data_IF_315921896865
#
_entry.id   IF_315921896865
#
_cell.length_a   1.000
_cell.length_b   1.000
_cell.length_c   1.000
_cell.angle_alpha   90.00
_cell.angle_beta   90.00
_cell.angle_gamma   90.00
#
_symmetry.space_group_name_H-M   'P 1'
#
loop_
_entity.id
_entity.type
_entity.pdbx_description
1 polymer ?
#
# COMPACT_ATOMS: atom_id res chain seq x y z
N UNK A 1 22.64 0.91 -15.28
CA UNK A 1 22.81 0.91 -13.86
C UNK A 1 21.70 1.64 -13.21
N UNK A 2 21.28 0.80 -12.25
CA UNK A 2 20.35 1.07 -11.27
C UNK A 2 20.77 2.34 -10.59
N UNK A 3 19.50 3.13 -10.37
CA UNK A 3 19.70 4.74 -9.89
C UNK A 3 20.23 4.29 -8.32
N UNK A 4 19.62 3.22 -7.50
CA UNK A 4 19.89 2.94 -6.61
C UNK A 4 21.48 2.62 -5.96
N UNK A 5 21.83 1.73 -7.47
CA UNK A 5 23.39 1.57 -7.54
C UNK A 5 24.34 3.05 -7.61
N UNK A 6 23.97 4.24 -8.19
CA UNK A 6 24.41 5.40 -8.66
C UNK A 6 24.44 6.14 -7.28
N UNK A 7 22.99 5.72 -6.65
CA UNK A 7 23.27 6.61 -4.91
C UNK A 7 24.39 6.14 -3.85
N UNK A 8 24.61 4.35 -3.96
CA UNK A 8 25.44 3.51 -3.30
C UNK A 8 26.52 4.46 -3.53
N UNK A 9 26.92 4.27 -5.03
CA UNK A 9 28.31 4.94 -5.46
C UNK A 9 28.48 5.95 -4.72
N UNK A 10 27.55 7.00 -5.05
CA UNK A 10 28.24 8.72 -4.69
C UNK A 10 28.03 8.83 -3.22
N UNK A 11 27.38 7.95 -2.11
CA UNK A 11 27.69 7.96 -1.06
C UNK A 11 28.59 7.70 -0.50
N UNK A 12 28.78 6.36 -1.35
CA UNK A 12 30.38 5.47 -0.29
C UNK A 12 31.58 6.62 -1.01
N UNK A 13 31.67 7.03 -1.88
CA UNK A 13 32.29 8.13 -2.52
C UNK A 13 32.50 9.30 -1.88
N UNK A 14 31.14 9.89 -1.25
CA UNK A 14 31.32 11.36 -0.46
C UNK A 14 31.92 10.31 0.99
N UNK A 15 31.52 9.48 1.81
CA UNK A 15 32.11 8.82 2.65
C UNK A 15 33.78 8.40 2.83
N UNK A 16 33.96 8.04 1.74
CA UNK A 16 35.46 7.93 1.54
C UNK A 16 35.91 8.98 0.91
N UNK A 17 35.52 10.37 0.79
CA UNK A 17 36.08 11.13 1.16
C UNK A 17 36.24 12.04 2.27
N UNK A 18 35.63 11.89 3.02
CA UNK A 18 35.00 12.35 4.60
C UNK A 18 36.53 11.50 5.02
N UNK A 19 36.35 10.34 5.46
CA UNK A 19 37.12 9.46 5.72
C UNK A 19 39.02 9.65 5.57
N UNK A 20 39.00 9.69 4.17
CA UNK A 20 39.91 10.41 3.52
C UNK A 20 40.43 11.88 3.74
N UNK A 21 39.87 12.70 4.26
CA UNK A 21 39.91 13.71 4.76
C UNK A 21 39.91 13.94 6.27
N UNK A 22 39.20 12.65 7.14
CA UNK A 22 39.44 12.68 8.30
C UNK A 22 40.87 12.31 8.84
N UNK A 23 41.76 11.69 7.64
CA UNK A 23 42.53 10.36 7.86
C UNK A 23 43.68 11.40 7.52
N UNK A 24 43.90 12.19 6.84
CA UNK A 24 44.38 13.32 5.94
C UNK A 24 44.58 14.62 7.50
N UNK A 25 43.19 14.60 7.90
CA UNK A 25 44.17 15.60 9.08
C UNK A 25 44.22 15.06 10.70
N UNK A 26 43.86 13.80 10.70
CA UNK A 26 44.53 12.91 11.63
C UNK A 26 46.20 12.82 11.60
N UNK A 27 46.70 12.32 10.63
CA UNK A 27 48.01 12.20 10.20
C UNK A 27 48.92 13.21 9.78
N UNK A 28 48.16 14.86 10.39
CA UNK A 28 48.54 16.02 10.42
C UNK A 28 49.32 16.37 11.76
N UNK A 29 50.58 15.97 11.75
CA UNK A 29 51.32 16.65 12.85
C UNK A 29 50.96 17.51 14.08
N UNK A 30 50.17 17.16 15.06
CA UNK A 30 49.51 17.71 15.83
C UNK A 30 50.89 18.34 16.93
N UNK A 31 51.55 19.90 17.15
CA UNK A 31 52.65 19.47 17.93
C UNK A 31 52.29 19.00 19.18
N UNK A 32 53.38 18.35 19.62
CA UNK A 32 53.09 17.42 21.05
C UNK A 32 53.16 18.37 21.97
N UNK A 33 51.89 18.74 22.41
CA UNK A 33 51.25 19.38 23.78
C UNK A 33 51.52 17.98 24.89
N UNK A 34 52.31 17.76 25.04
CA UNK A 34 52.93 16.40 25.86
C UNK A 34 53.36 17.22 27.45
N UNK A 35 52.69 16.90 28.33
CA UNK A 35 53.14 17.59 29.83
C UNK A 35 52.03 18.32 30.38
N UNK A 36 51.44 18.79 29.72
CA UNK A 36 50.16 19.58 30.45
C UNK A 36 48.99 18.75 31.06
N UNK A 37 48.20 18.58 32.22
CA UNK A 37 46.90 18.18 32.03
C UNK A 37 45.88 18.85 31.45
N UNK A 38 44.88 18.17 31.04
CA UNK A 38 43.79 19.20 29.98
C UNK A 38 42.97 20.66 30.91
N UNK A 39 42.99 20.54 32.11
CA UNK A 39 42.41 22.20 32.81
C UNK A 39 43.46 23.04 33.05
N UNK A 40 44.57 22.49 32.76
CA UNK A 40 45.75 23.54 33.08
C UNK A 40 45.99 24.16 31.91
N UNK A 41 46.02 23.54 30.52
CA UNK A 41 46.45 24.16 29.03
C UNK A 41 45.89 25.68 28.94
N UNK A 42 46.83 26.01 28.72
CA UNK A 42 47.01 27.75 28.22
C UNK A 42 45.72 27.76 27.13
N UNK A 43 44.35 28.46 27.32
CA UNK A 43 43.40 29.01 26.86
C UNK A 43 44.19 29.09 25.35
N UNK A 44 43.06 29.02 24.03
CA UNK A 44 43.42 29.74 22.97
C UNK A 44 43.59 31.28 22.98
N UNK A 45 44.82 31.58 22.46
CA UNK A 45 44.96 32.79 22.54
C UNK A 45 43.83 33.76 21.57
N UNK A 46 43.62 35.12 22.04
CA UNK A 46 42.15 35.89 21.53
C UNK A 46 42.85 35.72 19.55
N UNK A 47 43.69 35.52 18.61
CA UNK A 47 43.90 35.59 17.76
C UNK A 47 43.82 34.34 16.92
N UNK A 48 44.27 33.54 18.04
CA UNK A 48 43.87 31.98 17.76
C UNK A 48 42.29 31.52 17.69
N UNK A 49 41.31 32.24 18.50
CA UNK A 49 39.76 32.32 18.66
C UNK A 49 39.63 32.88 17.56
N UNK A 50 39.91 34.04 17.38
CA UNK A 50 39.19 34.90 15.98
C UNK A 50 39.40 34.39 14.90
N UNK A 51 40.33 33.59 14.70
CA UNK A 51 40.93 33.24 13.47
C UNK A 51 40.51 31.56 13.00
N UNK A 52 41.76 30.92 13.43
CA UNK A 52 41.83 29.19 13.37
C UNK A 52 40.25 28.32 14.12
N UNK A 53 40.16 28.97 14.86
CA UNK A 53 38.68 28.41 15.98
C UNK A 53 37.92 28.74 15.10
N UNK A 54 37.31 29.98 14.64
CA UNK A 54 36.79 30.38 14.34
C UNK A 54 36.35 30.12 13.16
N UNK A 55 37.55 30.33 12.31
CA UNK A 55 37.10 29.27 10.62
C UNK A 55 36.90 28.13 11.01
N UNK A 56 37.26 27.66 11.96
CA UNK A 56 37.09 25.86 11.60
C UNK A 56 35.55 25.55 11.91
N UNK A 57 34.98 26.52 12.85
CA UNK A 57 33.56 25.96 13.54
C UNK A 57 32.77 26.79 12.17
N UNK A 58 33.00 27.74 11.85
CA UNK A 58 32.16 28.50 10.75
C UNK A 58 32.32 27.46 8.91
N UNK A 59 33.03 26.85 9.23
CA UNK A 59 33.75 25.98 8.40
C UNK A 59 32.68 24.58 7.97
N UNK A 60 32.45 24.21 9.30
CA UNK A 60 31.45 22.76 10.14
C UNK A 60 30.39 23.38 9.85
N UNK A 61 29.80 24.84 10.21
CA UNK A 61 28.45 25.45 9.66
C UNK A 61 28.20 25.25 8.53
N UNK A 62 29.36 25.35 7.75
CA UNK A 62 28.70 25.54 6.11
C UNK A 62 28.61 24.11 5.81
N UNK A 63 29.51 23.38 6.20
CA UNK A 63 29.59 21.90 5.23
C UNK A 63 27.96 21.14 6.00
N UNK A 64 27.32 21.23 7.49
CA UNK A 64 26.44 20.71 7.97
C UNK A 64 24.53 21.68 7.13
N UNK A 65 25.64 23.16 6.79
CA UNK A 65 24.35 23.21 5.83
C UNK A 65 24.49 23.07 4.26
N UNK A 66 25.37 22.22 3.64
CA UNK A 66 25.22 22.11 2.52
C UNK A 66 24.72 20.41 2.73
N UNK A 67 25.09 19.63 3.55
CA UNK A 67 23.98 18.75 3.94
C UNK A 67 22.72 18.58 3.67
N UNK A 68 22.33 19.43 4.87
CA UNK A 68 20.95 19.64 5.11
C UNK A 68 20.34 20.39 3.24
N UNK A 69 20.57 21.28 2.93
CA UNK A 69 20.10 21.53 1.82
C UNK A 69 20.11 20.30 0.82
N UNK A 70 21.26 19.42 0.78
CA UNK A 70 21.01 18.42 -0.29
C UNK A 70 20.24 17.61 -0.17
N UNK A 71 20.42 16.66 1.72
CA UNK A 71 19.39 15.70 2.21
C UNK A 71 18.39 15.97 1.84
N UNK A 72 17.58 17.03 2.97
CA UNK A 72 16.22 17.14 2.84
C UNK A 72 15.64 17.10 1.25
N UNK A 73 16.34 17.83 0.33
CA UNK A 73 15.34 17.31 -0.89
C UNK A 73 15.36 16.07 -1.80
N UNK A 74 16.62 15.75 -1.63
CA UNK A 74 16.95 14.15 -2.21
C UNK A 74 15.97 13.28 -1.15
N UNK A 75 15.91 13.53 0.02
CA UNK A 75 14.49 12.67 0.86
C UNK A 75 13.19 13.17 0.14
N UNK A 76 12.90 14.29 0.63
CA UNK A 76 11.57 14.82 -0.24
C UNK A 76 10.80 13.82 -1.61
N UNK A 77 12.31 13.89 -2.09
CA UNK A 77 12.23 13.08 -3.74
C UNK A 77 11.86 11.65 -3.60
N UNK A 78 12.56 11.23 -2.31
CA UNK A 78 12.18 9.52 -2.58
C UNK A 78 10.61 9.57 -1.56
N UNK A 79 10.68 10.34 -0.56
CA UNK A 79 9.45 9.81 0.07
C UNK A 79 8.32 10.11 0.04
N UNK A 80 7.59 9.97 -1.66
CA UNK A 80 6.66 9.75 -2.01
C UNK A 80 6.61 8.06 -2.20
N UNK A 81 8.23 7.37 -2.86
CA UNK A 81 8.22 6.47 -3.32
C UNK A 81 7.67 5.20 -1.91
N UNK A 82 8.35 5.83 -0.28
CA UNK A 82 8.32 5.07 0.47
C UNK A 82 6.57 4.79 0.82
N UNK A 83 6.39 5.96 0.76
CA UNK A 83 4.43 5.87 1.55
C UNK A 83 3.67 5.21 0.82
N UNK A 84 4.40 4.93 -0.86
CA UNK A 84 3.19 4.22 -1.72
C UNK A 84 3.37 2.90 -1.52
N UNK A 85 4.47 2.10 -1.17
CA UNK A 85 4.59 0.88 -0.61
C UNK A 85 3.76 0.74 0.77
N UNK A 86 4.11 1.52 1.66
CA UNK A 86 3.39 1.63 2.89
C UNK A 86 1.66 1.77 2.75
N UNK A 87 1.03 2.61 1.82
CA UNK A 87 -0.31 2.71 1.67
C UNK A 87 -0.80 1.21 0.74
N UNK A 88 -0.13 0.70 -0.07
CA UNK A 88 -0.42 -0.59 -0.37
C UNK A 88 -0.95 -1.33 0.49
N UNK A 89 0.09 -1.70 1.34
CA UNK A 89 0.22 -2.73 2.41
C UNK A 89 -0.48 -2.27 3.12
N UNK A 90 -1.47 -1.20 3.40
CA UNK A 90 -2.60 -0.58 4.63
C UNK A 90 -3.81 -1.17 4.04
N UNK A 91 -4.20 -1.16 2.66
CA UNK A 91 -4.98 -1.17 1.99
C UNK A 91 -5.29 -2.93 1.57
N UNK A 92 -4.04 -3.15 1.52
CA UNK A 92 -4.23 -4.78 1.05
C UNK A 92 -4.80 -5.37 2.29
N UNK A 93 -3.56 -5.18 3.24
CA UNK A 93 -4.67 -5.59 4.76
C UNK A 93 -5.40 -5.20 5.16
N UNK A 94 -6.16 -4.20 5.19
CA UNK A 94 -7.33 -3.56 5.35
C UNK A 94 -8.45 -4.42 4.44
N UNK A 95 -8.39 -4.36 3.39
CA UNK A 95 -8.86 -5.86 2.83
C UNK A 95 -8.68 -7.31 2.87
N UNK A 96 -7.91 -7.72 3.35
CA UNK A 96 -8.24 -8.90 3.84
C UNK A 96 -8.62 -9.50 5.24
N UNK A 97 -7.99 -8.32 6.27
CA UNK A 97 -8.59 -8.17 7.23
C UNK A 97 -9.86 -8.39 7.11
N UNK A 98 -10.85 -7.25 6.60
CA UNK A 98 -12.30 -6.88 6.25
C UNK A 98 -12.82 -8.28 5.70
N UNK A 99 -12.37 -9.15 4.51
CA UNK A 99 -12.58 -10.21 3.94
C UNK A 99 -12.91 -11.28 5.13
N UNK A 100 -12.45 -11.23 6.02
CA UNK A 100 -12.12 -12.23 7.30
C UNK A 100 -13.47 -11.99 8.16
N UNK A 101 -13.60 -10.92 8.81
CA UNK A 101 -14.31 -10.07 9.25
C UNK A 101 -15.66 -10.27 9.03
N UNK A 102 -16.06 -10.13 7.66
CA UNK A 102 -17.11 -10.08 6.87
C UNK A 102 -17.54 -11.77 6.88
N UNK A 103 -16.38 -12.53 6.43
CA UNK A 103 -17.30 -14.32 6.38
C UNK A 103 -17.65 -14.86 7.59
N UNK A 104 -16.95 -14.00 8.51
CA UNK A 104 -17.21 -15.01 10.13
C UNK A 104 -18.20 -14.29 10.90
N UNK A 105 -18.76 -12.93 10.29
CA UNK A 105 -19.73 -12.42 10.89
C UNK A 105 -20.82 -11.74 9.75
N UNK A 106 -20.88 -11.75 8.24
CA UNK A 106 -22.30 -11.36 7.97
C UNK A 106 -22.22 -11.99 6.85
N UNK A 107 -21.39 -12.70 6.52
CA UNK A 107 -22.07 -14.22 5.38
C UNK A 107 -22.86 -14.73 5.23
N UNK A 108 -23.55 -15.05 6.81
CA UNK A 108 -24.59 -15.88 6.75
C UNK A 108 -25.68 -15.32 6.59
N UNK A 109 -26.04 -14.32 6.79
CA UNK A 109 -27.25 -12.98 6.19
C UNK A 109 -26.65 -12.62 4.81
N UNK A 110 -26.25 -12.55 4.66
CA UNK A 110 -25.38 -11.35 3.25
C UNK A 110 -24.84 -11.71 1.97
N UNK A 111 -24.78 -13.65 1.83
CA UNK A 111 -23.85 -14.43 1.13
C UNK A 111 -22.06 -13.94 1.55
N UNK A 112 -21.55 -15.23 0.64
CA UNK A 112 -20.41 -14.95 1.03
C UNK A 112 -19.39 -14.17 0.36
N UNK A 113 -19.90 -13.72 -0.24
CA UNK A 113 -19.83 -12.43 -1.48
C UNK A 113 -20.42 -10.82 -1.35
N UNK A 114 -21.17 -10.89 -0.29
CA UNK A 114 -22.47 -9.98 -0.33
C UNK A 114 -23.21 -10.09 -1.57
N UNK A 115 -23.60 -11.42 -2.01
CA UNK A 115 -24.72 -11.10 -2.86
C UNK A 115 -26.20 -11.15 -2.58
N UNK A 116 -26.14 -11.07 -1.34
CA UNK A 116 -27.03 -11.18 -0.82
C UNK A 116 -27.83 -12.10 -0.02
N UNK A 117 -29.07 -12.15 0.59
CA UNK A 117 -29.71 -13.55 1.04
C UNK A 117 -30.40 -13.54 1.93
N UNK A 118 -30.71 -14.15 2.90
CA UNK A 118 -32.26 -13.76 4.09
C UNK A 118 -32.10 -14.30 5.14
N UNK A 119 -32.77 -14.14 6.37
CA UNK A 119 -32.58 -15.11 7.22
C UNK A 119 -34.01 -14.92 8.42
N UNK A 120 -34.50 -15.46 8.92
CA UNK A 120 -35.97 -16.09 9.57
C UNK A 120 -36.15 -14.66 10.12
N UNK A 121 -37.20 -14.40 10.07
CA UNK A 121 -37.94 -12.99 10.48
C UNK A 121 -37.89 -13.01 11.98
N UNK A 122 -37.90 -11.61 12.74
CA UNK A 122 -38.02 -11.93 14.46
C UNK A 122 -39.50 -11.46 14.52
N UNK A 123 -40.38 -11.60 14.08
CA UNK A 123 -41.70 -11.26 14.01
C UNK A 123 -42.80 -12.23 13.37
N UNK A 124 -41.83 -13.34 12.66
CA UNK A 124 -42.96 -14.18 12.37
C UNK A 124 -42.33 -15.47 11.77
N UNK A 125 -42.05 -16.78 12.24
CA UNK A 125 -41.29 -17.68 12.09
C UNK A 125 -41.06 -18.30 10.74
N UNK A 126 -42.71 -18.49 9.69
CA UNK A 126 -43.01 -18.41 8.42
C UNK A 126 -42.20 -17.28 7.37
N UNK A 127 -41.70 -16.06 7.79
CA UNK A 127 -41.28 -15.11 7.45
C UNK A 127 -39.73 -15.05 6.80
N UNK A 128 -39.68 -14.51 5.97
CA UNK A 128 -37.86 -14.48 5.62
C UNK A 128 -37.31 -13.24 5.46
N UNK A 129 -36.82 -12.33 6.46
CA UNK A 129 -36.11 -11.09 6.08
C UNK A 129 -35.11 -11.27 5.09
N UNK A 130 -34.99 -10.40 3.81
CA UNK A 130 -34.29 -10.41 2.71
C UNK A 130 -33.49 -9.70 3.24
N UNK A 131 -31.74 -10.39 3.36
CA UNK A 131 -30.47 -9.41 3.33
C UNK A 131 -30.21 -8.70 2.26
N UNK A 132 -30.08 -7.67 1.94
CA UNK A 132 -29.91 -6.84 0.58
C UNK A 132 -28.53 -7.15 0.18
N UNK A 133 -28.70 -7.56 -1.60
CA UNK A 133 -27.21 -7.16 -1.70
C UNK A 133 -26.46 -6.22 -2.04
N UNK A 134 -25.04 -6.70 -1.24
CA UNK A 134 -24.30 -5.33 -0.95
C UNK A 134 -23.16 -5.23 -2.19
N UNK A 135 -22.96 -6.30 -3.23
CA UNK A 135 -22.29 -6.04 -4.39
C UNK A 135 -22.84 -4.53 -5.72
N UNK A 136 -24.22 -4.55 -4.91
CA UNK A 136 -24.36 -3.32 -5.88
C UNK A 136 -25.13 -2.10 -4.95
N UNK A 137 -24.70 -1.80 -3.83
CA UNK A 137 -24.91 -0.85 -2.33
C UNK A 137 -24.78 1.00 -3.04
N UNK A 138 -23.67 0.50 -3.64
CA UNK A 138 -23.50 2.35 -4.36
C UNK A 138 -24.46 2.41 -5.33
N UNK A 139 -24.15 1.37 -6.43
CA UNK A 139 -25.51 2.00 -7.02
C UNK A 139 -26.69 1.84 -6.97
N UNK A 140 -27.66 1.45 -5.54
CA UNK A 140 -28.50 1.15 -5.10
C UNK A 140 -28.99 2.54 -4.62
N UNK A 141 -27.87 3.38 -4.09
CA UNK A 141 -28.24 4.99 -3.25
C UNK A 141 -27.80 6.18 -4.77
N UNK A 142 -26.86 5.46 -5.66
CA UNK A 142 -26.24 6.35 -6.46
C UNK A 142 -27.13 7.58 -7.04
N UNK A 143 -28.46 7.86 -7.47
CA UNK A 143 -29.27 8.15 -7.43
C UNK A 143 -31.00 8.45 -6.38
N UNK A 144 -30.05 8.02 -5.22
CA UNK A 144 -30.90 8.32 -4.07
C UNK A 144 -31.14 9.73 -3.35
N UNK A 145 -32.30 9.96 -3.05
CA UNK A 145 -32.18 11.39 -2.11
C UNK A 145 -32.34 10.68 -0.64
N UNK A 146 -30.72 11.45 -0.12
CA UNK A 146 -30.64 11.00 0.98
C UNK A 146 -29.47 10.21 1.32
N UNK A 147 -28.69 9.83 0.64
CA UNK A 147 -27.32 9.19 0.55
C UNK A 147 -26.49 9.98 0.18
N UNK A 148 -25.45 11.59 0.41
CA UNK A 148 -24.53 11.57 0.17
C UNK A 148 -23.01 11.44 0.29
N UNK A 149 -22.79 10.41 0.74
CA UNK A 149 -21.80 9.85 1.06
C UNK A 149 -21.86 7.98 1.19
N UNK A 150 -21.48 7.43 0.33
CA UNK A 150 -21.97 5.98 0.69
C UNK A 150 -21.07 4.94 1.59
N UNK A 151 -19.88 5.59 1.79
CA UNK A 151 -18.98 4.96 2.87
C UNK A 151 -19.59 5.13 4.16
N UNK A 152 -19.77 6.79 4.10
CA UNK A 152 -19.94 6.73 5.75
C UNK A 152 -21.84 6.27 5.52
N UNK A 153 -22.27 6.47 4.76
CA UNK A 153 -23.63 5.96 4.58
C UNK A 153 -23.31 4.30 5.63
N UNK A 154 -22.52 3.24 4.55
CA UNK A 154 -22.47 1.85 5.28
C UNK A 154 -21.41 1.73 6.28
N UNK A 155 -20.56 2.69 6.82
CA UNK A 155 -19.95 2.62 8.42
C UNK A 155 -20.99 3.85 9.42
N UNK A 156 -21.52 4.13 9.35
CA UNK A 156 -22.87 4.68 10.33
C UNK A 156 -23.79 3.40 10.50
N UNK A 157 -24.34 2.73 9.19
CA UNK A 157 -25.45 1.31 9.06
C UNK A 157 -24.43 0.21 9.72
N UNK A 158 -23.29 -0.02 9.79
CA UNK A 158 -22.40 -0.88 10.00
C UNK A 158 -22.36 -0.88 11.84
N UNK A 159 -22.03 0.59 12.27
CA UNK A 159 -22.22 0.58 13.58
C UNK A 159 -23.43 1.13 14.23
N UNK A 160 -24.36 1.47 13.92
CA UNK A 160 -25.76 1.11 14.22
C UNK A 160 -26.27 0.11 14.20
N UNK A 161 -26.40 -0.60 13.15
CA UNK A 161 -27.11 -1.45 12.87
C UNK A 161 -28.66 -0.86 11.81
N UNK A 162 -29.55 -1.54 11.82
CA UNK A 162 -30.86 -1.13 11.22
C UNK A 162 -32.22 -1.10 12.24
N UNK A 163 -32.14 -0.20 12.67
CA UNK A 163 -33.64 -0.59 13.73
C UNK A 163 -34.38 -1.52 13.57
N UNK A 164 -35.38 -2.16 14.04
CA UNK A 164 -36.68 -2.84 13.26
C UNK A 164 -36.12 -4.08 11.82
N UNK A 165 -34.79 -4.06 12.14
CA UNK A 165 -34.70 -5.14 11.29
C UNK A 165 -33.64 -6.17 12.31
N UNK A 166 -33.06 -7.36 11.45
CA UNK A 166 -32.66 -8.65 11.69
C UNK A 166 -30.74 -7.72 12.00
N UNK A 167 -30.88 -6.67 11.42
CA UNK A 167 -29.79 -6.55 11.69
C UNK A 167 -28.89 -5.39 12.47
N UNK A 168 -27.98 -6.05 13.54
CA UNK A 168 -27.75 -5.72 14.64
C UNK A 168 -26.62 -4.56 14.44
N UNK A 169 -26.51 -3.70 15.65
CA UNK A 169 -25.33 -2.58 15.60
C UNK A 169 -23.55 -3.40 15.96
N UNK A 170 -22.77 -3.47 14.78
CA UNK A 170 -21.37 -3.92 15.19
C UNK A 170 -20.46 -2.90 15.71
N UNK A 171 -20.77 -1.63 15.65
CA UNK A 171 -19.95 -0.79 16.01
C UNK A 171 -20.11 -0.83 18.09
N UNK A 172 -18.29 -0.92 18.37
CA UNK A 172 -18.55 -0.73 19.85
C UNK A 172 -18.89 0.99 20.55
N UNK A 173 -19.34 1.57 19.80
CA UNK A 173 -19.62 2.63 20.34
C UNK A 173 -21.25 2.48 20.76
N UNK A 174 -21.82 1.92 19.78
CA UNK A 174 -23.29 1.43 20.26
C UNK A 174 -23.40 -0.04 20.81
N UNK A 175 -22.67 -0.67 21.23
CA UNK A 175 -22.45 -1.92 21.77
C UNK A 175 -22.22 -3.45 21.46
N UNK A 176 -21.65 -3.25 19.64
CA UNK A 176 -21.91 -4.12 19.19
C UNK A 176 -19.70 -4.24 19.34
N UNK A 177 -19.67 -5.34 18.62
CA UNK A 177 -18.50 -6.60 19.16
C UNK A 177 -17.15 -5.50 17.68
N UNK A 178 -17.28 -4.81 17.34
CA UNK A 178 -16.39 -4.54 16.21
C UNK A 178 -16.20 -3.31 16.77
N UNK A 179 -14.76 -2.65 16.44
CA UNK A 179 -13.88 -1.68 16.69
C UNK A 179 -14.10 -0.69 15.43
N UNK A 180 -13.48 0.59 15.86
CA UNK A 180 -13.63 1.16 14.14
C UNK A 180 -13.11 1.09 13.01
N UNK A 181 -11.93 0.88 13.65
CA UNK A 181 -11.16 0.04 12.41
C UNK A 181 -11.37 -1.07 11.55
N UNK A 182 -11.87 -1.86 12.47
CA UNK A 182 -12.80 -3.36 12.13
C UNK A 182 -13.55 -3.13 11.28
N UNK A 183 -14.79 -1.95 11.16
CA UNK A 183 -15.49 -1.29 10.82
C UNK A 183 -15.14 -1.08 9.09
N UNK A 184 -14.13 0.05 9.40
CA UNK A 184 -13.00 0.53 8.25
C UNK A 184 -12.91 -0.64 7.31
N UNK A 185 -12.48 -1.76 7.69
CA UNK A 185 -11.68 -3.34 6.79
C UNK A 185 -12.77 -3.60 6.21
N UNK A 186 -14.02 -3.84 7.12
CA UNK A 186 -15.02 -4.44 6.23
C UNK A 186 -15.92 -3.62 5.57
N UNK A 187 -16.12 -1.93 5.55
CA UNK A 187 -16.22 -1.29 4.69
C UNK A 187 -15.47 -1.11 3.38
N UNK A 188 -14.05 -0.84 3.64
CA UNK A 188 -13.02 -1.35 2.44
C UNK A 188 -13.32 -2.79 1.45
N UNK A 189 -13.84 -3.75 2.18
CA UNK A 189 -14.25 -4.93 1.54
C UNK A 189 -15.65 -5.05 0.48
N UNK A 190 -16.54 -4.51 1.17
CA UNK A 190 -17.86 -4.16 0.59
C UNK A 190 -17.63 -3.49 -0.36
N UNK A 191 -17.18 -2.10 -0.15
CA UNK A 191 -17.02 -1.14 -1.36
C UNK A 191 -15.79 -1.91 -2.32
N UNK A 192 -15.02 -2.97 -2.18
CA UNK A 192 -14.26 -3.48 -3.25
C UNK A 192 -14.74 -4.83 -4.12
N UNK A 193 -15.71 -5.26 -3.66
CA UNK A 193 -16.42 -5.74 -4.59
C UNK A 193 -18.01 -5.78 -4.74
N UNK A 194 -18.16 -4.12 -5.22
CA UNK A 194 -19.48 -3.78 -6.55
C UNK A 194 -19.13 -4.45 -7.52
N UNK A 195 -20.18 -4.40 -7.63
CA UNK A 195 -20.57 -4.93 -9.15
C UNK A 195 -21.20 -3.97 -10.15
N UNK A 196 -20.64 -4.03 -11.58
CA UNK A 196 -20.98 -3.03 -12.41
C UNK A 196 -22.52 -3.13 -13.42
N UNK A 197 -23.18 -2.13 -13.59
CA UNK A 197 -24.15 -2.22 -14.83
C UNK A 197 -24.03 -3.12 -15.92
N UNK A 198 -24.73 -3.87 -15.92
CA UNK A 198 -24.25 -5.30 -17.42
C UNK A 198 -24.76 -4.39 -18.52
N UNK A 199 -23.24 -4.12 -19.33
CA UNK A 199 -22.71 -3.98 -20.18
C UNK A 199 -23.65 -3.39 -21.50
N UNK A 200 -23.01 -2.30 -22.14
CA UNK A 200 -23.06 -1.67 -23.29
C UNK A 200 -21.90 -2.26 -23.33
N UNK A 201 -22.06 -2.71 -25.03
CA UNK A 201 -21.01 -3.73 -26.08
C UNK A 201 -19.53 -3.37 -25.75
N UNK A 202 -18.82 -3.89 -24.75
CA UNK A 202 -17.49 -3.84 -23.93
C UNK A 202 -16.86 -3.99 -25.59
N UNK A 203 -16.03 -2.85 -25.90
CA UNK A 203 -15.00 -3.29 -27.12
C UNK A 203 -13.55 -3.88 -26.86
N UNK A 204 -13.35 -4.18 -25.11
CA UNK A 204 -12.48 -4.83 -24.70
C UNK A 204 -12.83 -6.18 -24.64
N UNK A 205 -14.04 -6.98 -25.16
CA UNK A 205 -14.74 -8.03 -24.83
C UNK A 205 -13.89 -8.88 -26.38
N UNK A 206 -13.26 -8.14 -27.48
CA UNK A 206 -12.60 -9.26 -28.49
C UNK A 206 -11.26 -8.69 -28.32
N UNK A 207 -10.71 -8.17 -27.01
CA UNK A 207 -9.13 -7.78 -27.20
C UNK A 207 -8.72 -9.03 -26.42
N UNK A 208 -7.00 -9.35 -26.40
CA UNK A 208 -7.31 -10.31 -25.35
C UNK A 208 -6.00 -9.55 -24.52
N UNK A 209 -5.71 -9.84 -23.09
CA UNK A 209 -5.30 -9.29 -21.94
C UNK A 209 -4.11 -8.67 -22.34
N UNK A 210 -3.34 -9.34 -23.34
CA UNK A 210 -1.92 -8.19 -23.48
C UNK A 210 -2.41 -7.56 -24.37
N UNK A 211 -3.45 -7.11 -25.24
CA UNK A 211 -4.09 -5.94 -25.76
C UNK A 211 -4.19 -4.97 -25.17
N UNK A 212 -5.26 -5.73 -23.85
CA UNK A 212 -5.90 -4.66 -22.78
C UNK A 212 -4.76 -3.75 -21.87
N UNK A 213 -3.53 -4.89 -21.73
CA UNK A 213 -2.53 -4.90 -21.00
C UNK A 213 -1.46 -3.51 -21.43
N UNK A 214 -1.89 -3.80 -22.86
CA UNK A 214 -0.61 -2.38 -23.86
C UNK A 214 -1.40 -1.32 -23.58
N UNK A 215 -2.63 -1.34 -23.88
CA UNK A 215 -3.08 -0.07 -24.26
C UNK A 215 -3.37 0.99 -23.25
N UNK A 216 -3.35 0.56 -22.15
CA UNK A 216 -3.40 1.15 -20.66
C UNK A 216 -2.58 0.58 -19.40
N UNK A 217 -2.28 -0.01 -19.18
CA UNK A 217 -1.48 -0.77 -18.02
C UNK A 217 -0.05 -0.63 -18.30
N UNK A 218 0.69 -0.61 -19.52
CA UNK A 218 1.95 -0.48 -19.49
C UNK A 218 2.62 0.92 -19.73
N UNK A 219 1.37 1.85 -19.60
CA UNK A 219 2.00 3.39 -19.28
C UNK A 219 3.11 3.72 -17.81
N UNK A 220 2.49 2.64 -16.96
CA UNK A 220 2.56 3.16 -15.51
C UNK A 220 3.49 1.61 -15.04
N UNK A 221 2.79 0.93 -15.47
CA UNK A 221 3.33 -0.79 -15.19
C UNK A 221 4.42 -1.07 -16.22
N UNK A 222 5.19 -0.76 -17.05
CA UNK A 222 6.15 -0.90 -17.74
C UNK A 222 5.80 -2.02 -18.88
N UNK A 223 6.62 -2.40 -19.94
CA UNK A 223 6.22 -3.05 -20.87
C UNK A 223 6.27 -4.33 -20.47
N UNK A 224 7.35 -5.08 -19.81
CA UNK A 224 7.70 -6.04 -19.12
C UNK A 224 7.72 -6.29 -17.74
N UNK A 225 6.26 -5.50 -17.57
CA UNK A 225 5.90 -5.75 -15.93
C UNK A 225 6.72 -5.15 -14.90
N UNK A 226 7.56 -4.51 -15.15
CA UNK A 226 9.19 -3.92 -14.68
C UNK A 226 8.67 -2.45 -13.27
N UNK A 227 7.50 -1.66 -13.64
CA UNK A 227 7.06 -0.61 -13.05
C UNK A 227 7.76 0.71 -13.67
N UNK A 228 7.40 1.29 -13.34
CA UNK A 228 8.17 3.16 -13.41
C UNK A 228 7.09 4.53 -12.68
N UNK A 229 6.07 4.28 -12.92
CA UNK A 229 5.27 5.56 -12.25
C UNK A 229 4.42 4.70 -11.50
N UNK A 230 3.81 3.13 -12.03
CA UNK A 230 3.09 2.29 -11.13
C UNK A 230 4.14 1.42 -10.25
N UNK A 231 3.72 0.36 -9.45
CA UNK A 231 4.83 -0.89 -8.83
C UNK A 231 5.15 -1.52 -10.27
N UNK A 232 5.68 -2.22 -10.07
CA UNK A 232 6.20 -3.58 -10.44
C UNK A 232 5.00 -4.93 -10.46
N UNK A 233 4.74 -5.44 -11.54
CA UNK A 233 4.02 -6.56 -11.64
C UNK A 233 4.62 -7.81 -11.43
N UNK A 234 5.92 -7.75 -11.53
CA UNK A 234 6.27 -8.62 -11.36
C UNK A 234 6.54 -9.97 -10.24
N UNK A 235 6.25 -11.05 -9.83
CA UNK A 235 5.72 -11.81 -8.43
C UNK A 235 4.20 -11.20 -7.84
N UNK A 236 3.72 -10.36 -8.63
CA UNK A 236 2.31 -10.01 -8.10
C UNK A 236 1.96 -10.77 -7.35
N UNK A 237 1.50 -12.16 -8.12
CA UNK A 237 0.58 -13.44 -7.53
C UNK A 237 1.48 -14.08 -6.97
N UNK A 238 2.77 -13.92 -6.01
CA UNK A 238 3.42 -14.03 -4.74
C UNK A 238 3.01 -13.46 -3.86
N UNK A 239 2.91 -12.19 -4.19
CA UNK A 239 2.47 -11.42 -3.20
C UNK A 239 0.89 -11.27 -2.62
N UNK A 240 0.03 -11.48 -4.30
CA UNK A 240 -1.71 -11.18 -4.02
C UNK A 240 -2.34 -12.34 -4.27
N UNK A 241 -3.33 -12.68 -3.70
CA UNK A 241 -4.15 -13.70 -4.24
C UNK A 241 -4.47 -13.26 -5.88
N UNK A 242 -5.49 -13.87 -6.30
CA UNK A 242 -5.70 -13.45 -7.84
C UNK A 242 -7.22 -12.47 -7.52
N UNK A 243 -7.79 -13.10 -7.01
CA UNK A 243 -8.79 -11.83 -5.69
C UNK A 243 -8.63 -10.91 -5.70
N UNK A 244 -7.39 -10.78 -4.82
CA UNK A 244 -7.14 -9.38 -4.44
C UNK A 244 -6.28 -8.85 -5.68
N UNK A 245 -5.82 -9.00 -6.41
CA UNK A 245 -5.54 -8.42 -7.96
C UNK A 245 -6.40 -8.51 -8.66
N UNK A 246 -7.97 -8.59 -8.93
CA UNK A 246 -9.05 -9.00 -9.64
C UNK A 246 -9.38 -7.35 -8.77
N UNK A 247 -9.83 -7.12 -7.28
CA UNK A 247 -10.42 -6.61 -6.71
C UNK A 247 -9.67 -4.98 -7.15
N UNK A 248 -8.21 -4.90 -6.88
CA UNK A 248 -7.71 -3.71 -7.75
C UNK A 248 -7.85 -3.40 -8.60
N UNK A 249 -8.22 -4.29 -9.96
CA UNK A 249 -8.19 -3.89 -11.11
C UNK A 249 -9.99 -3.10 -11.29
N UNK A 250 -10.60 -3.84 -10.17
CA UNK A 250 -11.98 -2.98 -10.23
C UNK A 250 -12.10 -1.88 -9.83
N UNK A 251 -11.44 -1.57 -8.48
CA UNK A 251 -11.87 -0.79 -7.64
C UNK A 251 -10.70 0.38 -7.75
N UNK A 252 -9.63 0.46 -8.22
CA UNK A 252 -7.99 0.81 -8.25
C UNK A 252 -7.66 1.13 -7.08
N UNK A 253 -6.71 1.54 -7.16
CA UNK A 253 -5.94 2.14 -5.66
C UNK A 253 -5.79 3.58 -5.82
N UNK A 254 -5.96 4.65 -4.74
CA UNK A 254 -5.68 5.78 -4.30
C UNK A 254 -4.54 6.03 -3.41
N UNK A 255 -3.38 6.13 -3.88
CA UNK A 255 -2.34 6.65 -3.31
C UNK A 255 -2.33 8.15 -2.43
N UNK A 256 -1.47 8.35 -1.60
CA UNK A 256 -1.46 9.19 -0.59
C UNK A 256 -1.20 10.51 -1.35
N UNK A 257 0.14 10.48 -2.16
CA UNK A 257 0.87 11.22 -2.81
C UNK A 257 0.30 11.87 -4.27
N UNK A 258 -1.03 11.15 -4.40
CA UNK A 258 -2.03 12.05 -5.53
C UNK A 258 -1.97 10.91 -6.60
N UNK A 259 -0.99 10.10 -6.68
CA UNK A 259 -0.83 9.28 -7.74
C UNK A 259 -2.06 7.78 -7.54
N UNK A 260 -3.10 8.37 -8.19
CA UNK A 260 -4.01 6.98 -8.52
C UNK A 260 -3.83 5.99 -9.55
N UNK A 261 -3.52 4.37 -9.43
CA UNK A 261 -4.15 3.52 -9.80
C UNK A 261 -5.75 3.96 -10.25
N UNK A 262 -6.34 4.26 -11.28
CA UNK A 262 -7.73 4.37 -10.98
C UNK A 262 -8.49 2.77 -11.56
N UNK A 263 -9.41 2.71 -11.28
CA UNK A 263 -10.23 1.91 -11.42
C UNK A 263 -10.65 1.22 -12.63
N UNK A 264 -10.57 0.06 -13.43
CA UNK A 264 -10.98 -0.36 -14.66
C UNK A 264 -12.03 -1.32 -14.81
N UNK A 265 -12.88 -0.68 -13.76
CA UNK A 265 -14.21 -1.13 -13.99
C UNK A 265 -14.93 0.43 -13.68
N UNK A 266 -16.33 0.08 -14.44
CA UNK A 266 -17.05 1.23 -14.00
C UNK A 266 -17.66 1.23 -12.12
N UNK A 267 -17.12 1.88 -11.81
CA UNK A 267 -17.27 2.14 -9.92
C UNK A 267 -17.46 3.46 -9.47
N UNK A 268 -17.65 3.06 -8.35
CA UNK A 268 -18.00 4.66 -7.63
C UNK A 268 -17.55 5.81 -8.07
N UNK A 269 -15.84 5.51 -8.33
CA UNK A 269 -15.13 7.21 -8.46
C UNK A 269 -15.03 7.60 -9.82
N UNK A 270 -15.76 6.75 -11.02
CA UNK A 270 -15.09 6.91 -12.45
C UNK A 270 -16.36 6.08 -13.34
N UNK A 271 -17.38 7.33 -13.43
CA UNK A 271 -18.58 6.73 -14.27
C UNK A 271 -18.30 6.44 -15.94
N UNK A 272 -17.42 6.78 -16.54
CA UNK A 272 -17.44 7.21 -18.23
C UNK A 272 -15.94 5.72 -18.53
N UNK A 273 -16.87 4.46 -18.06
CA UNK A 273 -16.55 2.76 -18.52
C UNK A 273 -15.38 2.57 -19.01
N UNK A 274 -14.55 1.47 -17.92
CA UNK A 274 -13.85 0.87 -18.93
C UNK A 274 -13.87 -0.78 -18.20
N UNK A 275 -13.41 -1.84 -18.81
CA UNK A 275 -13.69 -3.47 -18.82
C UNK A 275 -14.36 -3.97 -17.90
N UNK A 276 -15.44 -4.61 -18.48
CA UNK A 276 -16.19 -6.34 -17.95
C UNK A 276 -15.17 -6.74 -17.32
N UNK A 277 -16.02 -7.67 -16.11
CA UNK A 277 -15.17 -8.93 -15.22
C UNK A 277 -14.59 -9.74 -16.30
N UNK A 278 -14.99 -9.86 -17.59
CA UNK A 278 -14.25 -10.97 -18.53
C UNK A 278 -13.47 -10.42 -18.50
N UNK A 279 -13.23 -9.38 -19.00
CA UNK A 279 -11.83 -8.08 -19.86
C UNK A 279 -11.02 -8.19 -18.53
N UNK A 280 -11.25 -7.73 -17.46
CA UNK A 280 -9.74 -8.04 -16.23
C UNK A 280 -9.51 -9.31 -16.01
N UNK A 281 -10.43 -10.01 -16.13
CA UNK A 281 -9.60 -11.37 -15.98
C UNK A 281 -8.70 -12.09 -17.11
N UNK A 282 -8.96 -11.28 -18.13
CA UNK A 282 -8.22 -11.79 -19.40
C UNK A 282 -6.81 -10.94 -19.50
N UNK A 283 -7.10 -9.42 -18.31
CA UNK A 283 -5.51 -9.18 -17.88
C UNK A 283 -5.27 -9.57 -16.87
N UNK A 284 -5.33 -10.30 -15.51
CA UNK A 284 -5.17 -10.91 -14.72
C UNK A 284 -4.63 -12.51 -15.26
N UNK A 285 -4.90 -12.92 -16.44
CA UNK A 285 -4.46 -13.72 -17.13
C UNK A 285 -2.91 -14.43 -17.65
N UNK A 286 -2.86 -12.80 -18.43
CA UNK A 286 -2.10 -12.22 -19.04
C UNK A 286 -1.06 -11.92 -18.25
N UNK A 287 -1.38 -11.54 -17.32
CA UNK A 287 -0.17 -10.83 -16.03
C UNK A 287 0.14 -12.27 -15.10
N UNK A 288 -0.37 -13.65 -14.91
CA UNK A 288 -0.12 -14.56 -14.27
C UNK A 288 0.89 -15.39 -15.66
N UNK A 289 0.69 -14.80 -16.48
CA UNK A 289 1.57 -15.94 -18.19
C UNK A 289 2.88 -15.31 -18.51
N UNK A 290 2.60 -13.98 -17.66
CA UNK A 290 4.11 -13.11 -17.78
C UNK A 290 5.06 -13.08 -16.57
N UNK A 291 4.33 -13.74 -15.18
CA UNK A 291 5.24 -14.12 -14.33
C UNK A 291 6.27 -15.47 -14.42
N UNK A 292 7.53 -15.27 -13.72
CA UNK A 292 8.75 -16.03 -13.46
C UNK A 292 7.75 -17.43 -13.14
N UNK A 293 8.68 -18.54 -13.13
CA UNK A 293 8.46 -19.48 -12.30
C UNK A 293 8.80 -19.67 -11.31
N UNK A 294 8.15 -20.15 -9.90
CA UNK A 294 8.01 -19.78 -8.58
C UNK A 294 9.51 -20.05 -8.33
N UNK A 295 9.97 -19.08 -7.15
CA UNK A 295 11.39 -19.03 -7.00
C UNK A 295 12.64 -18.80 -7.91
N UNK A 296 11.85 -18.34 -8.81
CA UNK A 296 13.43 -17.36 -9.79
C UNK A 296 12.89 -15.92 -10.15
N UNK A 297 12.14 -15.34 -9.04
CA UNK A 297 12.31 -13.86 -9.00
C UNK A 297 13.32 -13.35 -9.35
N UNK A 298 13.66 -12.28 -10.14
CA UNK A 298 14.61 -10.90 -9.95
C UNK A 298 15.02 -10.80 -8.31
N UNK A 299 16.29 -10.54 -7.83
CA UNK A 299 16.75 -10.28 -6.77
C UNK A 299 16.01 -8.70 -5.93
N UNK A 300 15.37 -8.17 -6.67
CA UNK A 300 14.76 -7.01 -6.68
C UNK A 300 13.24 -7.19 -6.43
N UNK A 301 13.05 -7.93 -6.85
CA UNK A 301 11.17 -8.55 -7.07
C UNK A 301 10.68 -8.56 -5.50
N UNK A 302 11.11 -8.58 -4.20
CA UNK A 302 11.33 -8.15 -2.83
C UNK A 302 11.09 -6.77 -2.88
N UNK A 303 12.03 -5.84 -3.49
CA UNK A 303 11.81 -4.47 -3.37
C UNK A 303 10.43 -3.64 -3.49
N UNK A 304 9.29 -4.42 -3.69
CA UNK A 304 8.37 -4.00 -4.31
C UNK A 304 7.58 -4.47 -3.33
N UNK A 305 8.10 -5.46 -2.27
CA UNK A 305 7.04 -5.95 -1.21
C UNK A 305 6.98 -4.90 -0.12
N UNK A 306 5.32 -5.33 0.25
CA UNK A 306 4.52 -4.18 1.24
C UNK A 306 5.22 -4.74 2.11
N UNK A 307 5.57 -3.96 3.43
CA UNK A 307 6.32 -3.75 4.42
C UNK A 307 6.65 -4.67 5.28
N UNK A 308 5.77 -6.35 5.07
CA UNK A 308 5.87 -7.21 6.09
C UNK A 308 6.33 -8.51 5.01
N UNK A 309 7.49 -9.40 5.23
CA UNK A 309 7.83 -10.50 5.52
C UNK A 309 6.74 -11.70 6.08
N UNK A 310 6.60 -12.23 5.86
CA UNK A 310 5.63 -13.48 6.35
C UNK A 310 6.23 -13.97 7.77
N UNK A 311 6.19 -13.34 8.35
CA UNK A 311 6.23 -13.51 9.90
C UNK A 311 5.12 -14.36 10.47
N UNK A 312 4.98 -15.51 10.22
CA UNK A 312 3.80 -16.52 10.74
C UNK A 312 4.84 -17.62 11.20
N UNK A 313 4.66 -18.18 12.56
CA UNK A 313 5.19 -19.13 12.86
C UNK A 313 5.20 -20.51 11.54
N UNK A 314 6.25 -20.76 11.27
CA UNK A 314 6.80 -21.91 10.37
C UNK A 314 6.47 -23.20 11.20
N UNK A 315 4.95 -23.69 11.05
CA UNK A 315 4.79 -24.77 11.96
C UNK A 315 5.33 -25.68 11.04
N UNK A 316 6.27 -26.18 11.54
CA UNK A 316 6.79 -28.02 10.92
C UNK A 316 6.22 -28.83 11.39
N UNK A 317 5.42 -29.35 9.81
CA UNK A 317 4.29 -30.27 9.85
C UNK A 317 5.47 -31.67 9.91
N UNK A 318 4.64 -32.30 11.39
CA UNK A 318 5.12 -33.86 11.94
C UNK A 318 5.90 -34.55 10.94
N UNK A 319 6.54 -34.77 10.47
CA UNK A 319 7.32 -35.81 10.08
C UNK A 319 6.89 -37.49 10.42
N UNK A 320 5.91 -38.11 9.46
CA UNK A 320 5.28 -39.04 9.65
C UNK A 320 6.77 -40.19 9.70
N UNK A 321 6.91 -41.03 10.48
CA UNK A 321 8.27 -42.02 10.51
C UNK A 321 7.07 -43.47 11.04
N UNK A 322 7.91 -44.49 9.38
CA UNK A 322 6.98 -45.42 9.55
C UNK A 322 7.90 -46.20 10.93
N UNK A 323 7.18 -46.94 12.19
CA UNK A 323 7.15 -48.09 12.50
C UNK A 323 6.11 -48.32 12.56
#
# INVERSE_FOLDING_TARGET
MSTTLLVILLLALAAGLVVMFLLANAARDRRPIQDVPPALRPGYSDEELERSVLERYMGWGIVLTVIFAVFLPAYWLNEPRRQQGKTEADFVASFERGQELYVANCSICHGAQGEGGGTASTYDADDTWAAPNLTTIVRRYEEGEGVTDIRDYIETTLHRGRPGTPMPAWGSDYGGPLTDQQITDITDWILANQKARVAEADPAADLTGRQLYNQNCLKCHGKDLEGFIGPSLVGVFQRHSRETVLGILRNGIFLANGVSMPPWQTGYMYEDTRYTDEALTKIVDYLRSQQPPRGQLPEDAEQYQTPYPNDGPEEEAPSGSDT
#
